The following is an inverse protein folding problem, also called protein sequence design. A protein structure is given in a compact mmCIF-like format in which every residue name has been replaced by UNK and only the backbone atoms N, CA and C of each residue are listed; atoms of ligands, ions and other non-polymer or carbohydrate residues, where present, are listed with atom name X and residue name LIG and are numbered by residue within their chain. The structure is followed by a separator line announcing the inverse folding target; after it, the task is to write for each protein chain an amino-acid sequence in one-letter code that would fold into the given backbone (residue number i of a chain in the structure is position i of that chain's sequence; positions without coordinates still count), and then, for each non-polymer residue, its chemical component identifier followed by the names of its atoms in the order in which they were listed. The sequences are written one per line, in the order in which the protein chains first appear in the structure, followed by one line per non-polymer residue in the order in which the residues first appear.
data_IF_158990778010
#
_entry.id   IF_158990778010
#
_cell.length_a   1.000
_cell.length_b   1.000
_cell.length_c   1.000
_cell.angle_alpha   90.00
_cell.angle_beta   90.00
_cell.angle_gamma   90.00
#
_symmetry.space_group_name_H-M   'P 1'
#
loop_
_entity.id
_entity.type
_entity.pdbx_description
1 polymer ?
#
# COMPACT_ATOMS: atom_id res chain seq x y z
N UNK A 1 -35.28 -17.37 -10.61
CA UNK A 1 -33.68 -17.16 -10.38
C UNK A 1 -33.64 -15.96 -9.52
N UNK A 2 -32.87 -16.22 -8.48
CA UNK A 2 -33.06 -15.26 -7.67
C UNK A 2 -32.37 -13.98 -7.84
N UNK A 3 -32.57 -12.47 -7.71
CA UNK A 3 -31.91 -11.79 -8.13
C UNK A 3 -30.62 -11.37 -7.48
N UNK A 4 -29.94 -11.83 -8.30
CA UNK A 4 -28.46 -11.37 -7.82
C UNK A 4 -28.19 -9.70 -7.40
N UNK A 5 -28.16 -9.80 -5.84
CA UNK A 5 -27.91 -8.30 -5.45
C UNK A 5 -26.84 -7.70 -5.71
N UNK A 6 -26.88 -6.84 -6.86
CA UNK A 6 -25.51 -6.62 -7.53
C UNK A 6 -25.46 -5.17 -6.97
N UNK A 7 -23.97 -5.16 -6.53
CA UNK A 7 -23.82 -3.74 -6.43
C UNK A 7 -23.14 -2.53 -7.07
N UNK A 8 -22.98 -1.81 -6.88
CA UNK A 8 -22.61 -0.40 -7.91
C UNK A 8 -20.73 -0.73 -8.13
N UNK A 9 -20.64 -0.69 -6.21
CA UNK A 9 -18.86 -0.68 -6.59
C UNK A 9 -18.70 -2.06 -5.32
N UNK A 10 -18.02 -2.86 -5.77
CA UNK A 10 -17.12 -3.34 -4.39
C UNK A 10 -15.62 -2.90 -4.13
N UNK A 11 -15.40 -2.57 -3.14
CA UNK A 11 -13.76 -2.11 -2.59
C UNK A 11 -13.29 -3.28 -1.90
N UNK A 12 -11.63 -3.60 -2.45
CA UNK A 12 -10.85 -4.61 -1.86
C UNK A 12 -9.65 -4.21 -0.97
N UNK A 13 -9.89 -4.23 0.13
CA UNK A 13 -9.15 -3.56 1.00
C UNK A 13 -9.44 -2.19 1.95
N UNK A 14 -9.12 -2.09 3.37
CA UNK A 14 -9.51 -0.87 4.04
C UNK A 14 -8.37 -0.06 4.91
N UNK A 15 -7.41 0.04 3.55
CA UNK A 15 -6.20 1.10 4.16
C UNK A 15 -6.61 2.31 3.48
N UNK A 16 -6.23 3.85 3.64
CA UNK A 16 -6.43 5.33 3.57
C UNK A 16 -7.10 5.13 2.22
N UNK A 17 -6.15 4.71 0.88
CA UNK A 17 -7.06 4.73 -0.39
C UNK A 17 -8.57 3.86 0.17
N UNK A 18 -8.51 2.74 0.22
CA UNK A 18 -10.32 2.13 0.41
C UNK A 18 -11.25 2.82 1.19
N UNK A 19 -10.81 3.24 2.16
CA UNK A 19 -11.75 4.37 2.81
C UNK A 19 -12.08 5.19 2.12
N UNK A 20 -10.83 5.76 1.93
CA UNK A 20 -11.18 7.32 1.01
C UNK A 20 -12.29 7.10 -0.32
N UNK A 21 -11.97 5.74 -0.99
CA UNK A 21 -12.94 5.44 -2.10
C UNK A 21 -14.51 5.04 -1.49
N UNK A 22 -14.87 4.62 0.00
CA UNK A 22 -15.55 4.38 0.01
C UNK A 22 -16.75 5.54 0.45
N UNK A 23 -15.87 6.70 1.49
CA UNK A 23 -16.71 7.89 1.72
C UNK A 23 -16.93 8.95 0.17
N UNK A 24 -16.41 8.24 -0.91
CA UNK A 24 -16.57 9.14 -1.96
C UNK A 24 -17.79 8.40 -2.81
N UNK A 25 -17.72 7.03 -2.86
CA UNK A 25 -18.72 5.86 -3.11
C UNK A 25 -20.17 6.54 -2.71
N UNK A 26 -20.46 6.73 -1.39
CA UNK A 26 -21.03 6.97 -0.20
C UNK A 26 -21.78 8.54 -0.80
N UNK A 27 -20.91 9.03 -0.83
CA UNK A 27 -21.44 10.43 -1.11
C UNK A 27 -22.07 10.09 -3.03
N UNK A 28 -21.43 9.67 -3.86
CA UNK A 28 -22.11 9.46 -4.95
C UNK A 28 -23.48 8.72 -4.62
N UNK A 29 -23.66 8.44 -3.73
CA UNK A 29 -24.90 7.63 -3.37
C UNK A 29 -24.88 5.92 -4.38
N UNK A 30 -23.61 5.42 -4.80
CA UNK A 30 -23.49 4.37 -4.95
C UNK A 30 -23.87 3.38 -4.00
N UNK A 31 -24.19 2.29 -4.71
CA UNK A 31 -24.68 0.91 -3.96
C UNK A 31 -23.40 -0.19 -3.16
N UNK A 32 -22.36 0.25 -2.47
CA UNK A 32 -20.84 -0.17 -2.31
C UNK A 32 -20.58 -0.60 -1.05
N UNK A 33 -20.04 -2.09 -1.42
CA UNK A 33 -19.38 -2.71 0.30
C UNK A 33 -17.59 -2.40 -0.18
N UNK A 34 -17.30 -2.22 1.28
CA UNK A 34 -15.89 -2.90 1.14
C UNK A 34 -15.61 -3.84 1.80
N UNK A 35 -14.50 -4.34 1.73
CA UNK A 35 -14.17 -6.32 2.14
C UNK A 35 -12.66 -5.93 2.75
N UNK A 36 -12.56 -6.13 3.61
CA UNK A 36 -11.36 -6.25 4.15
C UNK A 36 -11.40 -7.67 5.36
N UNK A 37 -9.78 -7.59 5.00
CA UNK A 37 -9.69 -9.34 6.37
C UNK A 37 -9.14 -9.17 7.33
N UNK A 38 -8.24 -7.94 7.57
CA UNK A 38 -7.86 -7.73 8.66
C UNK A 38 -8.82 -6.40 9.38
N UNK A 39 -8.02 -5.58 10.32
CA UNK A 39 -8.65 -4.39 11.30
C UNK A 39 -8.42 -3.67 9.74
N UNK A 40 -9.49 -2.28 9.52
CA UNK A 40 -9.40 -1.40 8.81
C UNK A 40 -8.33 -0.32 9.43
N UNK A 41 -7.53 -0.01 8.36
CA UNK A 41 -6.54 1.36 8.35
C UNK A 41 -5.04 0.44 7.56
N UNK A 42 -4.77 -0.64 6.66
CA UNK A 42 -3.58 -0.88 6.42
C UNK A 42 -2.66 -0.85 7.27
N UNK A 43 -1.52 -0.70 6.41
CA UNK A 43 -0.04 -0.45 6.88
C UNK A 43 0.23 0.95 8.08
N UNK A 44 -0.75 1.46 7.92
CA UNK A 44 -0.91 3.11 8.55
C UNK A 44 -1.16 2.43 9.85
N UNK A 45 -1.82 1.60 10.75
CA UNK A 45 -1.88 1.14 11.85
C UNK A 45 -0.96 0.76 12.74
N UNK A 46 0.28 0.22 11.94
CA UNK A 46 1.42 -0.15 12.25
C UNK A 46 2.24 0.97 13.24
N UNK A 47 2.47 1.77 12.40
CA UNK A 47 2.88 3.34 12.60
C UNK A 47 2.60 3.98 13.97
N UNK A 48 3.68 3.86 14.74
CA UNK A 48 3.74 4.96 15.88
C UNK A 48 3.21 6.14 15.98
N UNK A 49 3.79 7.15 15.40
CA UNK A 49 3.10 8.55 15.02
C UNK A 49 2.91 8.59 13.35
N UNK A 50 2.40 9.82 13.07
CA UNK A 50 1.98 10.37 11.76
C UNK A 50 2.43 11.72 12.10
N UNK A 51 3.30 12.54 11.56
CA UNK A 51 3.21 14.11 11.25
C UNK A 51 3.11 14.36 9.81
N UNK A 52 3.02 13.29 8.92
CA UNK A 52 3.27 13.88 8.00
C UNK A 52 1.76 13.58 6.80
N UNK A 53 0.61 13.68 7.67
CA UNK A 53 -0.93 13.53 7.35
C UNK A 53 -1.26 15.25 7.47
N UNK A 54 -1.93 15.94 6.52
CA UNK A 54 -2.67 16.81 6.46
C UNK A 54 -3.99 17.11 7.43
N UNK A 55 -4.09 18.00 8.26
CA UNK A 55 -5.05 17.87 9.75
C UNK A 55 -4.56 17.48 11.02
N UNK A 56 -3.12 16.67 10.47
CA UNK A 56 -2.78 16.39 12.38
C UNK A 56 -1.79 16.84 12.12
N UNK A 57 -1.15 17.54 13.36
CA UNK A 57 0.40 18.06 13.54
C UNK A 57 1.33 16.29 14.03
N UNK A 58 0.61 15.94 14.57
CA UNK A 58 0.95 14.68 15.51
C UNK A 58 -0.61 13.71 16.08
N UNK A 59 -0.46 12.17 15.19
CA UNK A 59 -1.03 11.47 15.63
C UNK A 59 -0.57 9.91 15.58
N UNK A 60 -1.12 8.82 16.50
CA UNK A 60 -0.62 7.50 16.36
C UNK A 60 -1.50 7.52 14.93
N UNK A 61 -0.38 6.20 14.54
CA UNK A 61 -1.55 5.32 12.92
C UNK A 61 -2.51 4.54 13.28
N UNK A 62 -2.55 3.88 14.20
CA UNK A 62 -3.52 3.20 14.78
C UNK A 62 -4.90 4.29 15.49
N UNK A 63 -4.62 4.83 16.01
CA UNK A 63 -6.02 6.16 16.07
C UNK A 63 -6.46 6.75 14.70
N UNK A 64 -5.36 7.22 13.74
CA UNK A 64 -5.54 7.81 12.53
C UNK A 64 -6.16 6.55 11.92
N UNK A 65 -5.94 5.67 11.28
CA UNK A 65 -6.44 4.66 11.52
C UNK A 65 -8.30 4.07 12.02
N UNK A 66 -8.23 4.67 13.10
CA UNK A 66 -9.48 4.56 13.41
C UNK A 66 -10.51 5.51 13.50
N UNK A 67 -9.99 6.67 13.25
CA UNK A 67 -10.61 8.01 12.58
C UNK A 67 -11.17 7.74 11.16
N UNK A 68 -10.49 7.09 10.21
CA UNK A 68 -10.46 6.98 8.94
C UNK A 68 -11.77 6.25 8.59
N UNK A 69 -11.94 5.05 9.55
CA UNK A 69 -12.97 3.64 9.47
C UNK A 69 -13.89 4.68 10.46
N UNK A 70 -14.10 5.21 11.73
CA UNK A 70 -15.42 6.04 11.99
C UNK A 70 -15.62 6.93 10.68
N UNK A 71 -14.85 7.82 10.31
CA UNK A 71 -15.36 8.64 8.79
C UNK A 71 -15.98 8.21 7.88
N UNK A 72 -15.70 7.10 7.33
CA UNK A 72 -16.22 6.05 6.04
C UNK A 72 -17.53 5.44 6.59
N UNK A 73 -17.65 4.90 8.00
CA UNK A 73 -18.74 4.42 8.65
C UNK A 73 -19.77 5.59 9.07
N UNK A 74 -19.32 6.81 8.96
CA UNK A 74 -20.79 7.78 9.07
C UNK A 74 -21.18 7.82 8.02
N UNK A 75 -20.65 7.83 6.95
CA UNK A 75 -21.37 7.85 5.36
C UNK A 75 -22.29 6.70 5.38
N UNK A 76 -22.39 5.71 6.69
CA UNK A 76 -22.81 4.13 6.27
C UNK A 76 -22.50 3.33 5.21
N UNK A 77 -21.00 3.39 4.88
CA UNK A 77 -20.30 2.45 4.08
C UNK A 77 -20.13 0.98 5.16
N UNK A 78 -21.23 0.01 4.58
CA UNK A 78 -21.01 -1.51 4.66
C UNK A 78 -19.12 -1.89 4.63
N UNK A 79 -18.49 -2.34 5.86
CA UNK A 79 -17.38 -3.07 5.83
C UNK A 79 -17.38 -4.60 6.16
N UNK A 80 -17.76 -5.51 5.33
CA UNK A 80 -17.22 -6.67 5.25
C UNK A 80 -16.14 -7.07 6.20
N UNK A 81 -15.85 -7.77 7.23
CA UNK A 81 -14.62 -8.62 7.93
C UNK A 81 -14.46 -10.05 6.92
N UNK A 82 -14.09 -9.79 5.85
CA UNK A 82 -13.63 -11.00 4.81
C UNK A 82 -12.94 -11.55 4.14
N UNK A 83 -12.53 -12.31 3.66
CA UNK A 83 -11.17 -12.57 2.64
C UNK A 83 -11.52 -12.51 1.23
N UNK A 84 -11.37 -11.81 0.40
CA UNK A 84 -11.45 -12.28 -0.66
C UNK A 84 -10.69 -13.39 -1.76
N UNK A 85 -10.55 -14.44 -1.72
CA UNK A 85 -9.93 -14.98 -2.69
C UNK A 85 -9.73 -15.21 -4.25
N UNK A 86 -10.55 -14.52 -5.04
CA UNK A 86 -10.64 -14.17 -6.51
C UNK A 86 -11.05 -12.64 -6.48
N UNK A 87 -11.19 -12.36 -7.38
CA UNK A 87 -11.62 -11.57 -8.65
C UNK A 87 -12.07 -11.62 -10.21
N UNK A 88 -12.88 -12.15 -10.89
CA UNK A 88 -12.92 -12.39 -11.61
C UNK A 88 -13.78 -11.77 -13.08
N UNK A 89 -13.24 -11.10 -13.74
CA UNK A 89 -13.67 -10.04 -14.49
C UNK A 89 -15.23 -10.51 -15.23
N UNK A 90 -15.66 -9.70 -15.53
CA UNK A 90 -17.20 -10.01 -16.44
C UNK A 90 -17.77 -8.91 -17.32
N UNK A 91 -18.41 -9.05 -18.30
CA UNK A 91 -18.47 -8.14 -19.28
C UNK A 91 -19.58 -7.21 -18.79
N UNK A 92 -20.63 -7.68 -18.25
CA UNK A 92 -22.16 -7.03 -17.51
C UNK A 92 -21.75 -6.87 -15.64
N UNK A 93 -20.70 -7.93 -15.13
CA UNK A 93 -20.63 -7.84 -14.06
C UNK A 93 -19.34 -8.18 -13.65
N UNK A 94 -18.44 -8.02 -12.67
CA UNK A 94 -17.14 -8.49 -11.90
C UNK A 94 -17.77 -9.37 -10.93
N UNK A 95 -17.38 -10.59 -10.74
CA UNK A 95 -17.30 -10.95 -9.54
C UNK A 95 -16.47 -11.26 -8.50
N UNK A 96 -16.98 -11.31 -7.37
CA UNK A 96 -15.95 -11.19 -6.25
C UNK A 96 -16.14 -12.30 -5.40
N UNK A 97 -14.83 -13.50 -5.08
CA UNK A 97 -15.28 -14.59 -4.34
C UNK A 97 -14.71 -14.66 -2.87
N UNK A 98 -15.54 -14.83 -2.10
CA UNK A 98 -15.02 -14.51 -0.63
C UNK A 98 -14.45 -16.05 -0.66
N UNK A 99 -13.74 -16.35 0.69
CA UNK A 99 -12.98 -17.40 1.26
C UNK A 99 -14.24 -18.31 1.90
N UNK A 100 -15.77 -18.27 2.10
CA UNK A 100 -16.34 -18.56 2.98
C UNK A 100 -17.12 -18.97 1.62
N UNK A 101 -16.82 -19.28 -0.03
CA UNK A 101 -17.54 -19.50 -0.91
C UNK A 101 -18.99 -18.65 -1.40
N UNK A 102 -19.16 -17.19 -1.00
CA UNK A 102 -19.52 -16.43 -1.02
C UNK A 102 -19.20 -15.58 -2.52
N UNK A 103 -20.07 -15.48 -3.47
CA UNK A 103 -19.97 -14.64 -4.19
C UNK A 103 -20.34 -13.47 -4.66
N UNK A 104 -19.95 -12.30 -4.68
CA UNK A 104 -20.46 -10.61 -4.68
C UNK A 104 -20.13 -10.45 -6.16
N UNK A 105 -21.21 -9.83 -6.92
CA UNK A 105 -21.50 -9.48 -7.87
C UNK A 105 -20.84 -7.54 -8.07
N UNK A 106 -20.49 -6.67 -8.86
CA UNK A 106 -20.36 -5.89 -9.24
C UNK A 106 -20.17 -5.14 -10.37
N UNK A 107 -20.97 -4.15 -10.63
CA UNK A 107 -20.59 -2.99 -11.82
C UNK A 107 -18.98 -2.64 -12.18
N UNK A 108 -18.53 -2.27 -10.86
CA UNK A 108 -16.98 -1.78 -10.85
C UNK A 108 -16.58 -2.91 -9.01
N UNK A 109 -15.32 -2.75 -9.38
CA UNK A 109 -14.38 -2.56 -8.12
C UNK A 109 -13.12 -2.27 -8.62
N UNK A 110 -12.86 -1.47 -7.02
CA UNK A 110 -11.48 -0.94 -6.63
C UNK A 110 -10.59 -1.77 -5.95
N UNK A 111 -9.63 -2.15 -6.47
CA UNK A 111 -8.37 -2.96 -5.74
C UNK A 111 -7.96 -2.00 -4.91
N UNK A 112 -7.63 -2.09 -3.31
CA UNK A 112 -6.97 -1.04 -2.59
C UNK A 112 -6.11 -2.46 -1.72
N UNK A 113 -5.58 -3.68 -2.53
CA UNK A 113 -4.68 -4.21 -1.46
C UNK A 113 -3.37 -3.70 -0.99
N UNK A 114 -2.89 -2.53 -1.64
CA UNK A 114 -1.63 -2.34 -0.95
C UNK A 114 -0.47 -3.19 -1.42
N UNK A 115 0.48 -2.79 -0.36
CA UNK A 115 1.90 -3.77 -0.66
C UNK A 115 2.27 -3.92 0.84
N UNK A 116 3.43 -4.78 0.51
CA UNK A 116 4.13 -5.22 1.58
C UNK A 116 5.48 -5.36 1.36
N UNK A 117 6.41 -4.47 2.64
CA UNK A 117 7.73 -4.52 2.74
C UNK A 117 8.52 -5.87 2.79
N UNK A 118 9.32 -5.93 1.96
CA UNK A 118 10.21 -7.65 2.44
C UNK A 118 10.76 -7.61 3.84
N UNK A 119 10.70 -8.41 4.40
CA UNK A 119 11.28 -8.46 5.79
C UNK A 119 12.53 -9.29 5.84
N UNK A 120 13.38 -9.38 6.38
CA UNK A 120 14.60 -10.02 7.39
C UNK A 120 14.48 -11.15 7.29
N UNK A 121 12.96 -11.31 8.34
CA UNK A 121 12.72 -12.23 8.83
C UNK A 121 13.74 -12.88 10.41
N UNK A 122 14.07 -11.46 10.70
CA UNK A 122 15.47 -11.99 11.64
C UNK A 122 14.60 -11.79 13.47
N UNK A 123 15.34 -12.12 14.04
CA UNK A 123 14.69 -11.74 15.86
C UNK A 123 14.92 -10.26 16.25
N UNK A 124 13.29 -9.63 16.70
CA UNK A 124 13.56 -8.45 16.94
C UNK A 124 12.76 -7.04 15.69
N UNK A 125 12.77 -8.11 14.86
CA UNK A 125 11.98 -7.40 13.10
C UNK A 125 10.40 -7.10 13.77
N UNK A 126 9.72 -8.03 13.86
CA UNK A 126 8.27 -7.96 14.26
C UNK A 126 8.18 -7.38 15.36
N UNK A 127 8.73 -7.56 15.99
CA UNK A 127 8.57 -7.30 17.82
C UNK A 127 8.55 -5.35 17.84
N UNK A 128 9.70 -5.24 17.11
CA UNK A 128 10.14 -3.81 17.41
C UNK A 128 10.02 -2.69 16.28
N UNK A 129 8.62 -3.04 14.94
CA UNK A 129 7.84 -2.45 14.34
C UNK A 129 7.25 -1.37 14.87
N UNK A 130 7.40 -0.32 13.97
CA UNK A 130 6.75 0.83 14.61
C UNK A 130 7.67 1.52 16.17
N UNK A 131 8.53 0.80 16.50
CA UNK A 131 9.49 1.37 18.11
C UNK A 131 10.28 1.31 17.62
N UNK A 132 10.81 1.72 16.71
CA UNK A 132 12.36 1.75 16.62
C UNK A 132 12.83 0.98 14.45
N UNK A 133 12.21 0.17 14.48
CA UNK A 133 12.35 -0.69 13.15
C UNK A 133 10.91 0.18 12.26
N UNK A 134 12.18 0.43 11.23
CA UNK A 134 10.97 1.02 9.85
C UNK A 134 11.17 0.58 8.87
N UNK A 135 9.70 0.77 7.91
CA UNK A 135 10.65 0.29 6.45
C UNK A 135 10.25 1.62 5.23
N UNK A 136 10.14 3.02 6.01
CA UNK A 136 9.93 4.33 5.33
C UNK A 136 10.73 5.52 6.50
N UNK A 137 11.51 5.77 5.46
CA UNK A 137 12.52 6.98 6.14
C UNK A 137 11.77 8.65 5.82
N UNK A 138 11.41 8.50 4.93
CA UNK A 138 10.26 9.64 4.54
C UNK A 138 9.29 9.84 5.97
N UNK A 139 9.02 8.47 6.19
CA UNK A 139 7.43 8.87 7.51
C UNK A 139 8.38 8.83 8.55
N UNK A 140 9.25 7.95 9.19
CA UNK A 140 9.39 7.90 10.44
C UNK A 140 11.11 8.92 10.65
N UNK A 141 11.85 8.80 9.87
CA UNK A 141 13.16 9.52 10.16
C UNK A 141 13.45 10.43 11.05
N UNK A 142 11.90 11.61 11.11
CA UNK A 142 11.80 12.66 11.80
C UNK A 142 12.53 12.28 13.41
N UNK A 143 12.18 11.33 13.82
CA UNK A 143 11.77 10.66 14.85
C UNK A 143 13.28 10.20 15.58
N UNK A 144 14.17 10.25 14.57
CA UNK A 144 15.72 9.83 14.75
C UNK A 144 16.65 10.96 14.73
N UNK A 145 16.35 12.13 14.64
CA UNK A 145 17.33 13.37 14.43
C UNK A 145 17.97 13.49 15.39
N UNK A 146 19.52 13.61 15.12
CA UNK A 146 20.85 13.67 15.80
C UNK A 146 21.16 12.31 16.35
N UNK A 147 20.01 10.94 16.27
CA UNK A 147 20.36 9.92 16.65
C UNK A 147 21.67 9.07 15.80
N UNK A 148 21.88 7.88 16.22
CA UNK A 148 22.65 6.50 15.12
C UNK A 148 21.23 5.92 14.69
N UNK A 149 21.39 5.58 13.32
CA UNK A 149 20.65 4.51 12.29
C UNK A 149 21.58 3.76 11.58
N UNK A 150 20.90 2.55 11.46
CA UNK A 150 21.04 1.57 10.43
C UNK A 150 20.30 1.84 9.50
N UNK A 151 20.85 1.51 8.24
CA UNK A 151 20.23 0.96 6.90
C UNK A 151 20.46 0.27 6.62
N UNK A 152 19.61 -0.95 6.31
CA UNK A 152 20.23 -2.19 5.57
C UNK A 152 18.93 -1.97 4.32
N UNK A 153 20.38 -2.27 3.43
CA UNK A 153 19.72 -2.47 1.85
C UNK A 153 20.80 -2.49 0.60
N UNK A 154 20.59 -1.63 -0.22
CA UNK A 154 21.90 -2.08 -1.55
C UNK A 154 21.44 -1.44 -2.78
N UNK A 155 19.98 -1.13 -2.75
CA UNK A 155 19.56 -0.79 -4.31
C UNK A 155 19.10 0.81 -4.18
N UNK A 156 18.19 1.33 -5.28
CA UNK A 156 18.45 3.02 -5.18
C UNK A 156 17.35 3.04 -3.89
N UNK A 157 16.57 3.18 -3.97
CA UNK A 157 15.88 2.74 -2.72
C UNK A 157 16.78 3.32 -0.82
N UNK A 158 17.80 1.88 -0.81
CA UNK A 158 18.30 2.29 0.21
C UNK A 158 19.44 3.46 0.25
N UNK A 159 19.92 3.36 -1.30
CA UNK A 159 20.93 4.63 -1.18
C UNK A 159 19.90 6.19 -0.73
N UNK A 160 18.75 6.26 -1.74
CA UNK A 160 17.96 7.61 -1.29
C UNK A 160 17.77 8.00 0.01
N UNK A 161 17.40 6.49 0.67
CA UNK A 161 17.07 6.53 2.07
C UNK A 161 18.00 7.38 2.96
N UNK A 162 19.09 6.35 2.84
CA UNK A 162 20.09 6.66 3.71
C UNK A 162 21.00 7.96 3.46
N UNK A 163 20.48 8.82 2.02
CA UNK A 163 20.65 10.12 1.98
C UNK A 163 19.58 11.23 2.64
N UNK A 164 18.70 10.44 2.86
CA UNK A 164 17.61 11.14 3.82
C UNK A 164 17.92 11.18 5.09
N UNK A 165 18.13 10.01 5.53
CA UNK A 165 18.43 10.13 7.29
C UNK A 165 19.86 10.47 7.38
N UNK A 166 20.79 10.67 6.21
CA UNK A 166 21.94 11.67 6.88
C UNK A 166 21.92 12.83 7.32
N UNK A 167 20.62 13.77 6.75
CA UNK A 167 20.45 15.14 7.03
C UNK A 167 19.71 15.13 8.23
N UNK A 168 19.30 14.27 8.60
CA UNK A 168 18.27 14.09 10.18
C UNK A 168 19.45 13.75 11.35
N UNK A 169 20.15 12.04 11.08
CA UNK A 169 20.70 11.36 11.75
C UNK A 169 22.05 11.97 12.14
N UNK A 170 22.40 11.61 13.10
CA UNK A 170 23.99 12.23 13.56
C UNK A 170 24.87 11.00 12.95
N UNK A 171 24.41 9.53 12.59
CA UNK A 171 25.27 9.11 11.75
C UNK A 171 24.38 7.80 11.59
N UNK A 172 24.66 7.59 10.01
CA UNK A 172 24.20 6.39 9.52
C UNK A 172 24.77 5.55 8.97
N UNK A 173 24.71 4.15 9.38
CA UNK A 173 25.08 3.07 8.94
C UNK A 173 24.77 2.02 7.93
N UNK A 174 25.43 1.94 6.40
CA UNK A 174 24.35 1.25 5.15
C UNK A 174 24.85 0.08 5.62
N UNK A 175 24.57 -0.96 5.68
CA UNK A 175 24.95 -2.53 5.82
C UNK A 175 24.19 -3.16 4.82
N UNK A 176 25.00 -3.63 3.81
CA UNK A 176 24.88 -4.44 2.77
C UNK A 176 26.02 -5.49 2.64
N UNK A 177 24.86 -6.43 2.14
CA UNK A 177 25.31 -7.72 1.95
C UNK A 177 26.11 -8.10 1.39
N UNK A 178 26.95 -7.42 0.40
CA UNK A 178 28.04 -7.61 -0.72
C UNK A 178 29.01 -6.24 -0.81
N UNK A 179 29.86 -6.53 -1.53
CA UNK A 179 31.17 -5.85 -1.92
C UNK A 179 30.72 -4.29 -2.81
N UNK A 180 29.61 -3.96 -3.12
CA UNK A 180 29.44 -3.81 -4.30
C UNK A 180 27.74 -3.22 -3.93
N UNK A 181 27.40 -2.19 -3.87
CA UNK A 181 25.54 -1.70 -3.94
C UNK A 181 25.29 -1.92 -5.51
N UNK A 182 24.17 -1.94 -5.81
CA UNK A 182 23.18 -2.01 -6.90
C UNK A 182 22.44 -0.68 -7.22
N UNK A 183 22.91 0.41 -6.26
CA UNK A 183 22.30 1.35 -6.42
C UNK A 183 22.85 1.95 -7.63
N UNK A 184 22.08 3.42 -8.57
CA UNK A 184 22.86 3.85 -9.60
C UNK A 184 24.20 4.55 -9.73
N UNK A 185 25.66 5.01 -10.21
CA UNK A 185 26.59 5.93 -9.69
C UNK A 185 26.55 6.98 -8.84
N UNK A 186 25.69 7.37 -9.45
CA UNK A 186 25.31 8.48 -8.74
C UNK A 186 25.11 8.89 -7.22
N UNK A 187 24.13 8.35 -7.16
CA UNK A 187 24.06 7.99 -5.67
C UNK A 187 25.44 7.07 -4.90
N UNK A 188 25.50 6.53 -5.42
CA UNK A 188 27.08 5.68 -4.81
C UNK A 188 28.22 7.14 -4.72
N UNK A 189 28.01 7.47 -5.73
CA UNK A 189 29.24 8.79 -5.26
C UNK A 189 28.62 9.80 -4.05
N UNK A 190 27.25 10.08 -3.80
CA UNK A 190 26.77 11.07 -3.35
C UNK A 190 27.28 10.51 -1.53
N UNK A 191 26.49 8.95 -1.41
CA UNK A 191 27.03 8.26 -0.52
C UNK A 191 28.44 8.49 0.26
N UNK A 192 29.06 8.16 -0.75
CA UNK A 192 30.80 8.25 -0.78
C UNK A 192 31.30 8.99 -0.28
N UNK A 193 30.66 10.64 -0.44
CA UNK A 193 31.12 11.90 -0.12
C UNK A 193 30.48 12.16 1.71
N UNK A 194 28.98 11.37 1.77
CA UNK A 194 28.29 11.84 3.16
C UNK A 194 29.34 11.18 4.14
N UNK A 195 29.95 12.50 4.94
CA UNK A 195 30.76 11.96 5.92
C UNK A 195 29.71 11.24 7.16
N UNK A 196 28.40 11.56 6.87
CA UNK A 196 27.63 11.07 8.16
C UNK A 196 27.56 9.70 8.05
N UNK A 197 27.23 9.13 6.94
CA UNK A 197 27.42 7.47 5.95
C UNK A 197 28.34 6.96 5.95
N UNK A 198 28.31 5.83 6.60
CA UNK A 198 29.68 4.72 6.66
C UNK A 198 28.82 3.04 6.02
N UNK A 199 29.60 2.82 5.37
CA UNK A 199 28.98 1.61 4.56
C UNK A 199 29.51 0.52 4.91
N UNK A 200 29.15 -0.49 5.49
CA UNK A 200 29.70 -1.98 6.09
C UNK A 200 29.27 -3.00 5.56
N UNK A 201 30.45 -3.27 4.60
CA UNK A 201 30.72 -4.27 3.06
C UNK A 201 30.44 -5.54 4.14
N UNK A 202 29.83 -6.14 2.95
CA UNK A 202 29.66 -7.77 3.32
C UNK A 202 29.16 -8.18 4.71
N UNK A 203 28.27 -7.73 5.34
CA UNK A 203 27.61 -7.35 6.74
C UNK A 203 25.86 -7.59 6.29
N UNK A 204 25.52 -8.65 7.28
CA UNK A 204 23.95 -8.43 7.69
C UNK A 204 23.62 -8.40 8.44
N UNK A 205 22.03 -7.87 8.71
CA UNK A 205 21.79 -7.78 10.38
C UNK A 205 21.46 -9.64 10.19
N UNK A 206 21.71 -10.15 11.95
CA UNK A 206 20.91 -11.30 12.13
C UNK A 206 20.15 -11.15 13.83
N UNK A 207 19.97 -9.80 14.18
CA UNK A 207 19.27 -9.52 15.24
C UNK A 207 18.90 -8.66 15.87
N UNK A 208 17.76 -7.34 15.99
CA UNK A 208 17.66 -6.48 16.27
C UNK A 208 17.35 -6.73 18.12
N UNK A 209 18.18 -5.45 18.37
CA UNK A 209 17.91 -6.05 20.20
C UNK A 209 17.31 -4.65 20.33
N UNK A 210 16.52 -4.32 21.24
CA UNK A 210 15.95 -3.10 22.42
C UNK A 210 15.72 -3.31 23.67
N UNK A 211 15.53 -2.41 24.48
CA UNK A 211 15.48 -1.78 25.89
C UNK A 211 13.99 -1.28 26.28
N UNK A 212 13.77 -0.81 27.11
CA UNK A 212 12.22 -0.23 27.82
C UNK A 212 12.56 1.06 26.92
N UNK A 213 13.17 1.43 26.10
CA UNK A 213 13.04 3.05 25.28
C UNK A 213 12.75 2.81 23.86
N UNK A 214 12.88 1.30 23.11
CA UNK A 214 12.93 0.95 21.91
C UNK A 214 14.12 -0.05 21.20
N UNK A 215 14.69 0.47 20.04
CA UNK A 215 15.72 -0.23 19.41
C UNK A 215 16.80 0.51 20.22
N UNK A 216 18.02 -0.39 20.58
CA UNK A 216 19.32 0.08 21.12
C UNK A 216 20.32 -0.51 20.88
N UNK A 217 20.42 -1.65 20.25
CA UNK A 217 21.69 -2.23 19.42
C UNK A 217 21.03 -2.90 18.02
N UNK A 218 21.87 -3.35 17.23
CA UNK A 218 21.78 -4.57 15.38
C UNK A 218 22.79 -5.23 15.95
N UNK A 219 22.72 -6.79 16.13
CA UNK A 219 23.96 -7.53 16.12
C UNK A 219 23.92 -8.00 14.54
N UNK A 220 24.77 -7.43 13.87
CA UNK A 220 25.64 -7.70 13.00
C UNK A 220 26.50 -8.94 12.24
N UNK A 221 26.53 -9.55 11.20
CA UNK A 221 27.17 -10.95 11.19
C UNK A 221 27.98 -10.18 9.74
N UNK A 222 29.42 -10.85 9.81
CA UNK A 222 30.04 -10.25 8.16
C UNK A 222 29.57 -12.04 7.66
N UNK A 223 29.44 -12.05 6.74
CA UNK A 223 29.22 -13.11 5.53
C UNK A 223 30.11 -13.99 4.93
N UNK A 224 31.51 -13.39 5.45
CA UNK A 224 32.68 -14.02 5.23
C UNK A 224 33.31 -14.63 6.10
N UNK A 225 33.77 -14.28 7.13
CA UNK A 225 34.41 -14.44 8.45
C UNK A 225 33.71 -15.30 9.36
N UNK A 226 31.92 -15.21 9.22
CA UNK A 226 30.66 -15.40 9.96
C UNK A 226 30.78 -14.79 11.67
N UNK A 227 31.66 -13.57 11.36
CA UNK A 227 32.13 -13.05 13.16
C UNK A 227 30.95 -12.24 13.05
N UNK A 228 30.37 -12.40 14.48
CA UNK A 228 29.46 -11.41 14.84
C UNK A 228 29.70 -10.31 16.02
N UNK A 229 29.52 -9.13 15.66
CA UNK A 229 29.51 -8.05 16.38
C UNK A 229 28.43 -7.28 16.75
N UNK A 230 27.93 -6.45 17.82
CA UNK A 230 27.18 -5.62 18.52
C UNK A 230 27.66 -4.09 17.89
N UNK A 231 26.53 -3.57 16.85
CA UNK A 231 26.58 -2.13 17.01
C UNK A 231 24.92 -1.35 17.37
N UNK A 232 25.89 -0.13 18.31
CA UNK A 232 24.34 0.49 18.98
C UNK A 232 23.98 1.58 17.89
N UNK A 233 22.79 1.79 18.45
CA UNK A 233 21.66 2.02 16.68
C UNK A 233 20.52 2.68 17.88
N UNK A 234 20.16 3.31 17.34
CA UNK A 234 18.76 4.22 18.04
C UNK A 234 17.33 3.34 16.99
N UNK A 235 17.66 3.18 16.15
CA UNK A 235 16.97 2.75 14.65
C UNK A 235 17.55 2.06 13.57
N UNK A 236 16.57 1.11 13.41
CA UNK A 236 16.59 0.33 12.18
C UNK A 236 15.98 0.44 10.92
N UNK A 237 16.05 1.22 9.67
CA UNK A 237 15.12 1.56 8.56
C UNK A 237 15.50 -0.23 7.29
N UNK A 238 14.93 -0.51 7.13
CA UNK A 238 15.03 -1.49 6.31
C UNK A 238 14.82 -1.53 4.65
N UNK A 239 15.25 -1.98 3.84
CA UNK A 239 15.21 -0.95 2.31
C UNK A 239 15.99 -2.35 1.59
N UNK A 240 15.19 -3.43 1.60
CA UNK A 240 15.47 -4.71 0.72
C UNK A 240 14.20 -5.00 -0.02
N UNK A 241 13.54 -4.33 -0.38
CA UNK A 241 12.66 -4.50 -1.20
C UNK A 241 10.85 -4.17 -0.92
N UNK A 242 10.17 -3.91 -1.52
CA UNK A 242 8.77 -3.67 -1.14
C UNK A 242 7.62 -4.65 -2.50
N UNK A 243 6.89 -5.36 -2.18
CA UNK A 243 6.28 -6.02 -3.37
C UNK A 243 4.83 -5.69 -2.92
N UNK A 244 4.20 -5.48 -4.23
CA UNK A 244 2.74 -4.95 -4.62
C UNK A 244 2.18 -6.30 -4.00
N UNK A 245 0.46 -5.85 -3.35
CA UNK A 245 -0.50 -7.47 -3.02
C UNK A 245 -0.90 -7.59 -4.25
N UNK A 246 -0.78 -8.26 -5.28
CA UNK A 246 -0.99 -8.17 -6.72
C UNK A 246 -1.60 -9.36 -6.63
N UNK A 247 -1.63 -10.67 -5.57
CA UNK A 247 -1.98 -12.15 -6.00
C UNK A 247 -3.59 -11.90 -6.36
N UNK A 248 -4.48 -11.11 -6.20
CA UNK A 248 -6.07 -10.83 -6.66
C UNK A 248 -5.88 -9.98 -7.94
N UNK A 249 -4.83 -9.15 -8.51
CA UNK A 249 -4.83 -9.05 -9.70
C UNK A 249 -5.62 -9.67 -10.88
N UNK A 250 -6.68 -9.72 -11.89
CA UNK A 250 -7.08 -10.64 -12.98
C UNK A 250 -5.78 -10.62 -13.27
N UNK A 251 -5.94 -12.02 -14.28
CA UNK A 251 -5.29 -12.21 -15.79
C UNK A 251 -4.72 -10.84 -16.54
N UNK A 252 -3.95 -10.81 -17.12
CA UNK A 252 -4.18 -9.70 -18.52
C UNK A 252 -4.28 -8.79 -18.27
N UNK A 253 -4.23 -8.48 -16.97
CA UNK A 253 -3.98 -6.46 -16.04
C UNK A 253 -2.42 -6.32 -16.73
N UNK A 254 -2.51 -4.74 -17.26
CA UNK A 254 -1.34 -4.37 -17.14
C UNK A 254 -0.33 -4.45 -15.97
N UNK A 255 0.99 -4.96 -16.15
CA UNK A 255 1.98 -4.47 -14.62
C UNK A 255 3.20 -4.13 -15.33
N UNK A 256 4.05 -3.53 -14.52
CA UNK A 256 5.73 -3.51 -14.57
C UNK A 256 6.08 -4.65 -14.37
N UNK A 257 7.18 -4.29 -14.55
CA UNK A 257 8.81 -5.61 -14.10
C UNK A 257 8.47 -5.82 -13.03
N UNK A 258 8.14 -4.43 -11.80
CA UNK A 258 8.11 -5.22 -10.26
C UNK A 258 6.59 -5.97 -9.99
N UNK A 259 6.00 -5.76 -10.48
CA UNK A 259 4.51 -6.27 -10.55
C UNK A 259 3.79 -5.46 -10.03
N UNK A 260 3.63 -3.91 -10.03
CA UNK A 260 2.75 -2.51 -9.75
C UNK A 260 1.78 -2.49 -10.86
N UNK A 261 0.47 -2.69 -10.88
CA UNK A 261 -0.42 -2.57 -11.61
C UNK A 261 -0.29 -1.11 -12.25
N UNK A 262 -0.29 -0.87 -13.62
CA UNK A 262 -0.25 0.05 -14.53
C UNK A 262 -1.75 0.65 -14.70
N UNK A 263 -2.19 1.88 -14.11
CA UNK A 263 -3.15 2.39 -14.68
C UNK A 263 -3.19 3.84 -15.15
N UNK A 264 -4.35 4.27 -15.72
CA UNK A 264 -4.78 5.25 -16.10
C UNK A 264 -4.58 6.85 -14.92
N UNK A 265 -4.75 7.81 -15.35
CA UNK A 265 -5.21 9.31 -14.54
C UNK A 265 -5.93 8.76 -13.41
N UNK A 266 -7.28 8.23 -13.92
CA UNK A 266 -8.68 7.85 -12.95
C UNK A 266 -8.09 6.43 -12.45
N UNK A 267 -7.31 6.06 -12.11
CA UNK A 267 -7.08 4.89 -11.89
C UNK A 267 -7.10 3.47 -12.26
N UNK A 268 -7.68 3.33 -13.49
CA UNK A 268 -8.80 2.64 -14.04
C UNK A 268 -7.32 1.62 -15.01
N UNK A 269 -8.04 0.42 -14.92
CA UNK A 269 -6.55 -0.79 -15.57
C UNK A 269 -7.16 -0.55 -16.70
N UNK A 270 -6.37 -1.67 -17.74
CA UNK A 270 -6.76 -1.94 -18.96
C UNK A 270 -8.06 -3.14 -19.29
N UNK A 271 -8.77 -3.24 -17.80
CA UNK A 271 -9.52 -4.04 -17.63
C UNK A 271 -11.14 -3.08 -17.25
N UNK A 272 -11.88 -2.55 -18.14
CA UNK A 272 -12.74 -1.94 -18.02
C UNK A 272 -13.44 -1.65 -17.22
N UNK A 273 -13.60 -1.27 -16.07
CA UNK A 273 -14.64 -0.93 -14.57
C UNK A 273 -13.63 -1.50 -13.68
N UNK A 274 -12.39 -2.22 -13.64
CA UNK A 274 -11.49 -2.44 -12.58
C UNK A 274 -10.03 -1.38 -12.69
N UNK A 275 -10.22 -0.52 -11.39
CA UNK A 275 -9.94 0.39 -10.95
C UNK A 275 -8.96 0.17 -10.26
N UNK A 276 -7.87 0.26 -9.76
CA UNK A 276 -6.50 0.00 -8.89
C UNK A 276 -6.05 1.01 -7.89
N UNK A 277 -5.58 1.43 -6.60
CA UNK A 277 -5.69 2.85 -6.37
C UNK A 277 -4.20 2.10 -4.89
N UNK A 278 -3.76 3.26 -4.37
CA UNK A 278 -3.03 3.10 -3.18
C UNK A 278 -1.73 2.32 -3.87
N UNK A 279 -0.86 1.90 -2.96
CA UNK A 279 0.44 1.70 -3.46
C UNK A 279 0.43 -0.29 -4.09
N UNK A 280 -0.56 -0.61 -4.64
CA UNK A 280 -0.69 -1.81 -5.35
C UNK A 280 -0.66 -1.22 -6.92
N UNK A 281 -0.78 -0.25 -7.41
CA UNK A 281 -0.25 0.68 -8.49
C UNK A 281 0.71 1.54 -8.79
N UNK A 282 1.64 1.36 -9.64
CA UNK A 282 2.46 2.13 -10.23
C UNK A 282 2.24 3.29 -10.26
N UNK A 283 3.27 4.23 -8.96
CA UNK A 283 3.38 5.95 -8.98
C UNK A 283 4.96 6.17 -8.17
N UNK A 284 4.72 7.27 -8.35
CA UNK A 284 6.53 8.14 -7.81
C UNK A 284 6.10 7.70 -6.31
N UNK A 285 5.68 8.03 -6.15
CA UNK A 285 5.74 7.90 -4.22
C UNK A 285 4.43 7.35 -3.12
N UNK A 286 4.67 6.66 -1.89
CA UNK A 286 3.80 5.66 -1.42
C UNK A 286 3.54 6.26 -0.32
N UNK A 287 2.62 7.26 -0.38
CA UNK A 287 2.32 8.10 1.29
C UNK A 287 0.73 7.55 1.42
N UNK A 288 -0.08 8.32 2.65
CA UNK A 288 -0.50 7.84 3.12
C UNK A 288 -2.11 8.64 2.47
N UNK A 289 -1.50 10.29 1.97
CA UNK A 289 -2.15 11.05 1.69
C UNK A 289 -2.65 10.81 -0.23
N UNK A 290 -1.24 10.27 -0.93
CA UNK A 290 -1.77 10.03 -2.27
C UNK A 290 -2.50 8.43 -2.10
N UNK A 291 -2.79 7.68 -1.34
CA UNK A 291 -3.43 6.62 -1.13
C UNK A 291 -4.91 7.16 -1.47
N UNK A 292 -4.84 8.35 -0.11
CA UNK A 292 -6.34 8.58 -0.14
C UNK A 292 -7.16 9.19 -1.28
N UNK A 293 -6.03 9.93 -2.24
CA UNK A 293 -6.38 10.57 -3.33
C UNK A 293 -6.81 10.15 -4.42
N UNK A 294 -5.72 8.94 -4.61
CA UNK A 294 -6.54 7.78 -5.58
C UNK A 294 -7.78 6.83 -5.29
N UNK A 295 -7.77 7.03 -3.86
CA UNK A 295 -9.72 6.21 -3.73
C UNK A 295 -10.59 7.56 -3.70
N UNK A 296 -10.23 8.59 -3.62
CA UNK A 296 -11.25 9.78 -4.31
C UNK A 296 -11.43 9.85 -5.87
N UNK A 297 -10.24 9.71 -6.58
CA UNK A 297 -10.31 9.58 -7.90
C UNK A 297 -10.82 8.54 -8.00
N UNK A 298 -10.44 7.36 -8.26
CA UNK A 298 -11.07 6.05 -8.39
C UNK A 298 -12.83 5.88 -8.58
N UNK A 299 -13.30 6.76 -6.90
CA UNK A 299 -14.50 6.53 -6.56
C UNK A 299 -15.36 7.20 -7.80
N UNK A 300 -14.65 8.28 -7.68
CA UNK A 300 -15.44 9.10 -8.65
C UNK A 300 -15.38 8.46 -10.35
N UNK A 301 -14.12 7.96 -10.59
CA UNK A 301 -14.43 7.72 -12.04
C UNK A 301 -15.09 5.98 -12.03
N UNK A 302 -15.38 5.49 -11.02
CA UNK A 302 -16.42 4.31 -11.02
C UNK A 302 -18.04 4.75 -10.76
N UNK A 303 -18.28 6.27 -10.22
CA UNK A 303 -19.59 6.59 -10.36
C UNK A 303 -19.67 6.73 -12.01
N UNK A 304 -19.32 8.11 -12.43
CA UNK A 304 -19.38 7.87 -13.98
C UNK A 304 -19.17 7.19 -14.88
N UNK A 305 -18.82 5.89 -14.37
CA UNK A 305 -18.67 4.67 -15.32
C UNK A 305 -20.46 3.45 -15.22
N UNK A 306 -20.79 3.43 -13.86
CA UNK A 306 -21.84 3.03 -13.51
C UNK A 306 -23.16 3.85 -14.12
N UNK A 307 -22.78 4.94 -13.81
CA UNK A 307 -24.03 6.17 -14.33
C UNK A 307 -24.61 5.78 -16.09
N UNK A 308 -23.17 5.82 -16.60
CA UNK A 308 -23.21 5.13 -18.03
C UNK A 308 -23.57 3.78 -18.23
N UNK A 309 -23.46 2.80 -17.83
CA UNK A 309 -23.76 1.85 -17.74
C UNK A 309 -25.30 1.54 -17.38
N UNK A 310 -25.82 2.10 -16.27
CA UNK A 310 -27.50 2.30 -16.19
C UNK A 310 -28.26 3.06 -17.26
N UNK A 311 -27.28 4.02 -17.74
CA UNK A 311 -28.04 4.59 -19.14
C UNK A 311 -28.32 4.02 -20.00
N UNK A 312 -27.23 3.09 -20.37
CA UNK A 312 -27.38 1.91 -21.45
C UNK A 312 -28.24 1.38 -21.46
N UNK A 313 -28.67 0.51 -20.06
CA UNK A 313 -29.82 -0.31 -19.78
C UNK A 313 -31.04 0.19 -19.49
N UNK A 314 -31.12 0.76 -19.50
CA UNK A 314 -32.47 1.81 -19.79
C UNK A 314 -32.98 2.13 -21.26
N UNK A 315 -31.92 2.80 -22.19
CA UNK A 315 -32.12 3.03 -23.10
C UNK A 315 -32.61 1.59 -24.03
N UNK A 316 -32.26 0.51 -23.99
CA UNK A 316 -32.37 -0.62 -24.08
C UNK A 316 -33.40 -1.74 -23.93
N UNK A 317 -34.12 -1.04 -22.70
CA UNK A 317 -35.65 -1.36 -21.75
C UNK A 317 -36.41 -0.49 -22.98
N UNK A 318 -36.46 0.93 -23.79
CA UNK A 318 -37.32 1.79 -23.75
C UNK A 318 -37.15 1.20 -25.50
N UNK A 319 -36.67 0.52 -25.88
CA UNK A 319 -36.56 0.32 -27.55
C UNK A 319 -38.00 0.23 -27.52
N UNK A 320 -39.23 0.05 -28.66
CA UNK A 320 -40.18 -0.32 -28.48
C UNK A 320 -40.50 -1.36 -29.61
N UNK A 321 -41.31 -2.55 -29.05
CA UNK A 321 -41.85 -3.45 -29.67
C UNK A 321 -42.55 -3.22 -31.48
N UNK A 322 -42.77 -1.56 -31.54
CA UNK A 322 -43.02 -1.33 -33.04
C UNK A 322 -41.89 -2.05 -34.82
N UNK A 323 -40.55 -2.32 -33.88
CA UNK A 323 -39.73 -2.81 -35.40
C UNK A 323 -39.93 -4.35 -35.24
N UNK A 324 -40.80 -4.99 -34.74
CA UNK A 324 -41.07 -6.33 -35.36
C UNK A 324 -42.91 -6.32 -36.03
N UNK A 325 -43.13 -5.42 -36.35
CA UNK A 325 -44.52 -5.59 -37.15
C UNK A 325 -44.09 -5.05 -38.80
N UNK A 326 -42.92 -4.61 -39.17
CA UNK A 326 -42.76 -4.64 -40.46
C UNK A 326 -42.05 -5.54 -41.17
N UNK A 327 -41.94 -6.66 -40.56
CA UNK A 327 -41.76 -7.82 -41.31
C UNK A 327 -42.60 -8.87 -41.62
N UNK A 328 -44.07 -8.89 -41.52
CA UNK A 328 -45.02 -10.13 -41.98
C UNK A 328 -45.68 -9.59 -43.32
#
# INVERSE_FOLDING_TARGET
MAETNVHDLIIIGAGPGGLSAGIYAMRAALKTVLIERAVPGGQVVNSAEVENYLGFEHIGGAELSLKFAQHANAYGLEILSKEVTALEPGLDYHRVRLADGTVLAAHTVIMATGGSPRKLDIPGEDAYYGRGVSYCAVCDGFFFRGKTVVVIGGGDTAAEEALYLSKLARKVYLVHRRDALRAGMILQQRIQADCNIEILWNTVAAEIKADNNGVCAVALRDVRSAETRELAADGVFIFIGFDPNNALVPAGTKMNADGYVVTDAKCETNIQGIFVIGDLREKYARQIVIAAADGATAALAAAHYVESKKAVDADACELPAQLLQDAS
#
